data_IF_284626761456
#
_entry.id   IF_284626761456
#
_cell.length_a   1.000
_cell.length_b   1.000
_cell.length_c   1.000
_cell.angle_alpha   90.00
_cell.angle_beta   90.00
_cell.angle_gamma   90.00
#
_symmetry.space_group_name_H-M   'P 1'
#
loop_
_entity.id
_entity.type
_entity.pdbx_description
1 polymer ?
#
# COMPACT_ATOMS: atom_id res chain seq x y z
N UNK A 1 -11.85 -11.02 17.16
CA UNK A 1 -10.67 -12.18 17.58
C UNK A 1 -9.62 -11.36 16.80
N UNK A 2 -8.55 -11.34 17.64
CA UNK A 2 -7.94 -10.53 16.93
C UNK A 2 -6.19 -11.13 16.13
N UNK A 3 -6.26 -11.34 15.76
CA UNK A 3 -4.84 -12.77 14.31
C UNK A 3 -3.59 -12.13 15.22
N UNK A 4 -3.23 -13.00 15.52
CA UNK A 4 -2.32 -13.47 16.53
C UNK A 4 -1.16 -13.20 15.96
N UNK A 5 -0.79 -12.38 14.76
CA UNK A 5 0.64 -12.44 13.78
C UNK A 5 1.18 -10.72 14.29
N UNK A 6 2.24 -10.35 13.95
CA UNK A 6 2.42 -9.06 13.67
C UNK A 6 1.79 -8.72 11.88
N UNK A 7 1.80 -7.09 12.01
CA UNK A 7 0.94 -6.54 11.12
C UNK A 7 1.91 -6.89 9.77
N UNK A 8 1.52 -6.23 8.85
CA UNK A 8 2.28 -6.36 7.01
C UNK A 8 3.42 -4.91 7.74
N UNK A 9 2.58 -3.68 8.08
CA UNK A 9 4.08 -2.39 8.64
C UNK A 9 4.79 -3.01 9.66
N UNK A 10 4.19 -3.97 10.73
CA UNK A 10 5.40 -3.94 12.10
C UNK A 10 6.40 -5.25 11.04
N UNK A 11 5.95 -5.90 9.90
CA UNK A 11 7.21 -6.90 9.32
C UNK A 11 7.82 -5.57 8.37
N UNK A 12 7.50 -5.19 7.91
CA UNK A 12 8.05 -4.01 7.15
C UNK A 12 8.72 -2.93 7.61
N UNK A 13 8.68 -2.60 8.89
CA UNK A 13 9.38 -2.26 9.90
C UNK A 13 10.99 -2.62 9.67
N UNK A 14 10.64 -3.95 10.78
CA UNK A 14 11.69 -5.38 10.70
C UNK A 14 12.68 -4.58 9.46
N UNK A 15 11.86 -5.05 8.63
CA UNK A 15 12.66 -5.19 7.15
C UNK A 15 13.62 -4.13 6.75
N UNK A 16 12.57 -2.91 6.42
CA UNK A 16 13.67 -1.29 6.42
C UNK A 16 14.37 -0.97 7.66
N UNK A 17 14.38 -1.22 8.85
CA UNK A 17 15.43 -1.43 8.99
C UNK A 17 16.69 -1.77 9.43
N UNK A 18 16.54 -2.96 8.74
CA UNK A 18 17.96 -3.91 8.66
C UNK A 18 18.41 -3.62 7.27
N UNK A 19 17.70 -2.82 6.34
CA UNK A 19 18.32 -2.83 5.72
C UNK A 19 19.01 -1.28 5.27
N UNK A 20 18.80 -0.61 6.58
CA UNK A 20 19.54 0.62 7.36
C UNK A 20 18.82 1.97 6.63
N UNK A 21 17.73 2.11 6.58
CA UNK A 21 16.89 2.99 6.16
C UNK A 21 16.58 3.80 7.78
N UNK A 22 16.83 5.11 7.62
CA UNK A 22 16.47 5.62 8.81
C UNK A 22 14.74 5.72 9.07
N UNK A 23 14.46 5.40 10.53
CA UNK A 23 13.20 5.02 11.16
C UNK A 23 12.37 6.51 10.80
N UNK A 24 13.25 7.34 10.77
CA UNK A 24 12.58 8.82 11.28
C UNK A 24 12.08 9.22 9.64
N UNK A 25 12.46 8.59 8.60
CA UNK A 25 11.97 8.82 7.49
C UNK A 25 10.77 8.04 6.71
N UNK A 26 10.18 7.08 7.82
CA UNK A 26 9.29 6.24 7.63
C UNK A 26 8.04 6.37 8.37
N UNK A 27 7.35 6.48 7.60
CA UNK A 27 5.64 6.70 8.48
C UNK A 27 4.76 5.31 8.59
N UNK A 28 4.24 4.75 9.71
CA UNK A 28 3.82 2.94 9.08
C UNK A 28 2.21 3.35 9.59
N UNK A 29 1.40 3.00 9.34
CA UNK A 29 0.16 2.54 9.41
C UNK A 29 -0.14 1.03 9.61
N UNK A 30 -0.74 0.88 10.85
CA UNK A 30 -0.41 -0.81 10.73
C UNK A 30 -1.50 -1.42 11.47
N UNK A 31 -3.20 -0.47 11.12
CA UNK A 31 -4.52 -0.94 11.57
C UNK A 31 -5.10 -1.36 10.32
N UNK A 32 -4.95 -0.94 8.65
CA UNK A 32 -5.71 -1.37 8.00
C UNK A 32 -5.48 -2.63 7.17
N UNK A 33 -6.76 -3.26 6.98
CA UNK A 33 -7.28 -4.45 6.64
C UNK A 33 -7.08 -4.81 5.19
N UNK A 34 -7.42 -3.15 4.47
CA UNK A 34 -7.82 -3.76 3.16
C UNK A 34 -7.25 -2.23 2.77
N UNK A 35 -7.29 -2.02 1.30
CA UNK A 35 -6.77 -0.81 0.42
C UNK A 35 -8.06 0.13 1.14
N UNK A 36 -8.88 0.26 0.95
CA UNK A 36 -9.64 1.54 1.57
C UNK A 36 -9.43 1.89 3.00
N UNK A 37 -9.02 1.06 4.08
CA UNK A 37 -8.71 1.47 4.95
C UNK A 37 -7.79 2.14 5.18
N UNK A 38 -6.46 1.30 4.28
CA UNK A 38 -5.13 2.30 4.03
C UNK A 38 -4.93 3.41 3.69
N UNK A 39 -5.92 3.89 2.93
CA UNK A 39 -6.15 5.24 1.64
C UNK A 39 -6.71 6.41 3.47
N UNK A 40 -7.85 5.62 3.92
CA UNK A 40 -8.42 6.34 5.19
C UNK A 40 -7.55 6.43 6.11
N UNK A 41 -6.60 5.69 6.59
CA UNK A 41 -6.32 5.44 7.85
C UNK A 41 -4.89 6.17 7.88
N UNK A 42 -4.15 6.15 6.27
CA UNK A 42 -3.03 6.82 6.12
C UNK A 42 -3.10 8.04 6.16
N UNK A 43 -4.51 9.24 5.77
CA UNK A 43 -4.59 10.36 5.69
C UNK A 43 -4.99 10.54 6.81
N UNK A 44 -4.79 9.89 7.83
CA UNK A 44 -4.97 10.83 9.59
C UNK A 44 -3.24 10.90 9.95
N UNK A 45 -2.45 9.99 9.16
CA UNK A 45 -0.83 9.96 10.05
C UNK A 45 -0.70 11.46 10.10
N UNK A 46 0.70 11.77 11.33
CA UNK A 46 0.68 13.10 11.52
C UNK A 46 1.82 13.45 10.02
N UNK A 47 1.52 14.64 9.33
CA UNK A 47 2.02 15.09 8.32
C UNK A 47 2.12 15.05 7.16
N UNK A 48 0.98 13.94 7.41
CA UNK A 48 0.50 13.87 6.06
C UNK A 48 -0.93 14.56 5.08
N UNK A 49 -0.23 15.78 4.15
CA UNK A 49 -1.42 15.96 3.46
C UNK A 49 -1.17 15.43 2.06
N UNK A 50 -2.96 14.96 2.14
CA UNK A 50 -2.94 14.49 0.90
C UNK A 50 -3.34 14.68 -0.67
N UNK A 51 -3.30 15.67 -0.35
CA UNK A 51 -3.27 16.71 -1.63
C UNK A 51 -2.04 17.30 -2.25
N UNK A 52 -0.95 16.85 -1.28
CA UNK A 52 0.27 16.99 -2.12
C UNK A 52 0.71 16.28 -2.93
N UNK A 53 1.71 16.12 -3.60
CA UNK A 53 1.75 14.85 -4.90
C UNK A 53 2.28 13.55 -3.92
N UNK A 54 1.61 12.53 -4.24
CA UNK A 54 2.41 11.44 -3.45
C UNK A 54 2.54 10.07 -4.28
N UNK A 55 3.66 9.41 -4.56
CA UNK A 55 3.98 8.66 -5.16
C UNK A 55 3.09 7.14 -4.48
N UNK A 56 2.30 6.39 -5.61
CA UNK A 56 1.53 5.60 -5.14
C UNK A 56 1.94 4.02 -5.69
N UNK A 57 2.81 3.25 -4.79
CA UNK A 57 3.55 2.26 -4.81
C UNK A 57 2.93 1.07 -4.28
N UNK A 58 2.80 -0.20 -5.91
CA UNK A 58 2.30 -1.21 -5.02
C UNK A 58 2.52 -1.69 -6.51
N UNK A 59 1.67 -3.57 -5.98
CA UNK A 59 1.66 -4.34 -7.73
C UNK A 59 1.58 -3.85 -8.71
N UNK A 60 1.71 -3.86 -9.93
CA UNK A 60 1.29 -3.42 -11.85
C UNK A 60 -0.19 -4.32 -11.37
N UNK A 61 -0.24 -5.41 -10.89
CA UNK A 61 -1.68 -6.07 -10.79
C UNK A 61 -2.44 -5.28 -9.90
N UNK A 62 -2.29 -4.82 -8.72
CA UNK A 62 -2.88 -4.22 -7.50
C UNK A 62 -3.11 -2.77 -8.21
N UNK A 63 -2.28 -1.95 -9.49
CA UNK A 63 -2.82 -0.70 -9.16
C UNK A 63 -3.88 -0.11 -9.86
N UNK A 64 -4.58 -0.90 -10.75
CA UNK A 64 -6.15 -0.54 -11.22
C UNK A 64 -6.72 -0.42 -9.86
N UNK A 65 -7.07 -1.26 -8.99
CA UNK A 65 -7.59 -1.05 -7.76
C UNK A 65 -7.12 0.26 -6.57
N UNK A 66 -5.86 0.24 -6.65
CA UNK A 66 -5.62 1.11 -6.09
C UNK A 66 -5.17 2.89 -6.32
N UNK A 67 -5.75 3.11 -7.63
CA UNK A 67 -5.80 4.20 -8.25
C UNK A 67 -7.34 4.92 -7.52
N UNK A 68 -8.14 3.96 -8.33
CA UNK A 68 -9.34 3.85 -7.67
C UNK A 68 -10.25 4.44 -6.32
N UNK A 69 -9.35 3.69 -5.25
CA UNK A 69 -9.46 3.59 -4.24
C UNK A 69 -8.81 5.08 -3.29
N UNK A 70 -7.74 5.35 -3.18
CA UNK A 70 -7.51 6.44 -3.40
C UNK A 70 -7.85 7.92 -3.70
N UNK A 71 -8.14 7.69 -5.22
CA UNK A 71 -8.63 8.65 -5.41
C UNK A 71 -9.85 9.02 -5.35
N UNK A 72 -11.01 7.79 -4.64
CA UNK A 72 -11.94 8.38 -4.09
C UNK A 72 -11.87 9.08 -2.36
N UNK A 73 -10.83 8.11 -1.92
CA UNK A 73 -10.66 9.05 -0.96
C UNK A 73 -10.00 10.82 -0.80
N UNK A 74 -9.61 11.11 -2.29
CA UNK A 74 -9.31 12.07 -2.54
C UNK A 74 -8.16 12.72 -2.17
N UNK A 75 -7.17 11.37 -2.40
CA UNK A 75 -5.45 11.55 -2.60
C UNK A 75 -5.44 11.85 -3.77
N UNK A 76 -4.14 12.66 -4.06
CA UNK A 76 -3.42 13.38 -5.23
C UNK A 76 -2.31 12.31 -5.19
N UNK A 77 -2.56 11.17 -5.90
CA UNK A 77 -1.27 10.32 -6.20
C UNK A 77 -1.07 9.93 -7.74
N UNK A 78 0.19 9.75 -8.14
CA UNK A 78 0.52 9.47 -9.37
C UNK A 78 0.88 8.09 -9.10
N UNK A 79 0.87 7.09 -9.99
CA UNK A 79 0.99 5.60 -9.97
C UNK A 79 2.58 5.42 -9.95
N UNK A 80 3.27 4.76 -9.14
CA UNK A 80 4.35 3.87 -9.28
C UNK A 80 4.36 2.06 -9.47
N UNK A 81 3.87 1.78 -10.22
CA UNK A 81 3.77 0.43 -10.29
C UNK A 81 5.16 -0.51 -10.33
N UNK A 82 5.20 -1.60 -9.82
CA UNK A 82 5.84 -2.41 -9.49
C UNK A 82 5.39 -3.90 -9.98
N UNK A 83 6.78 -4.85 -9.45
CA UNK A 83 6.12 -6.40 -9.66
C UNK A 83 5.28 -6.72 -10.77
N UNK A 84 5.63 -6.47 -11.93
CA UNK A 84 5.19 -6.43 -12.73
C UNK A 84 5.32 -8.27 -13.57
N UNK A 85 3.40 -8.73 -13.79
CA UNK A 85 3.23 -10.00 -14.20
C UNK A 85 3.54 -9.89 -15.86
N UNK A 86 4.26 -10.82 -16.27
CA UNK A 86 4.37 -10.62 -17.77
C UNK A 86 3.70 -12.12 -17.91
N UNK A 87 2.14 -12.95 -17.82
CA UNK A 87 1.78 -14.34 -18.27
C UNK A 87 1.51 -13.98 -19.25
N UNK A 88 1.58 -14.57 -20.64
CA UNK A 88 0.85 -15.02 -21.90
C UNK A 88 -0.08 -15.21 -21.83
N UNK A 89 -0.83 -15.46 -20.84
CA UNK A 89 -2.55 -16.05 -20.57
C UNK A 89 -3.12 -15.22 -18.92
N UNK A 90 -3.64 -14.00 -19.60
CA UNK A 90 -4.24 -13.54 -18.31
C UNK A 90 -5.46 -13.69 -18.46
N UNK A 91 -6.05 -15.44 -17.99
CA UNK A 91 -7.87 -15.27 -17.84
C UNK A 91 -7.93 -14.61 -16.28
N UNK A 92 -8.63 -13.52 -16.91
CA UNK A 92 -9.36 -13.21 -15.64
C UNK A 92 -10.45 -13.85 -15.10
N UNK A 93 -9.95 -15.12 -14.97
CA UNK A 93 -11.15 -16.26 -14.58
C UNK A 93 -10.40 -17.08 -13.88
N UNK A 94 -8.31 -17.02 -13.67
CA UNK A 94 -7.95 -18.07 -13.13
C UNK A 94 -7.88 -17.39 -11.57
N UNK A 95 -8.68 -17.71 -10.49
CA UNK A 95 -8.95 -17.53 -9.49
C UNK A 95 -8.91 -18.98 -8.96
N UNK A 96 -7.55 -19.32 -8.66
CA UNK A 96 -7.64 -21.27 -8.29
C UNK A 96 -7.37 -20.85 -6.29
N UNK A 97 -8.49 -21.21 -6.06
CA UNK A 97 -8.54 -21.99 -4.93
C UNK A 97 -7.41 -23.01 -4.48
#
# INVERSE_FOLDING_TARGET
>A
VSATGASEAERARVFFTAMGVDPARVVYEDRSRNTYENALYSAGLPGVDKRQPWLLLTSAFHMPRSMGVFGRVGWNVTPWPVDYRTTAHDSWFDFSL
#
